data_IF_972926338823
#
_entry.id   IF_972926338823
#
_cell.length_a   1.000
_cell.length_b   1.000
_cell.length_c   1.000
_cell.angle_alpha   90.00
_cell.angle_beta   90.00
_cell.angle_gamma   90.00
#
_symmetry.space_group_name_H-M   'P 1'
#
loop_
_entity.id
_entity.type
_entity.pdbx_description
1 polymer ?
#
# COMPACT_ATOMS: atom_id res chain seq x y z
N UNK A 1 -73.63 -108.36 31.17
CA UNK A 1 -74.26 -106.56 31.43
C UNK A 1 -73.23 -106.11 31.59
N UNK A 2 -73.08 -104.75 31.78
CA UNK A 2 -71.71 -103.93 31.49
C UNK A 2 -71.27 -103.95 32.96
N UNK A 3 -70.07 -103.70 33.46
CA UNK A 3 -69.86 -102.10 34.18
C UNK A 3 -68.47 -101.98 34.16
N UNK A 4 -68.44 -100.72 33.02
CA UNK A 4 -67.52 -100.02 33.04
C UNK A 4 -66.84 -99.59 34.73
N UNK A 5 -65.03 -99.52 34.66
CA UNK A 5 -64.86 -98.33 35.87
C UNK A 5 -63.24 -98.09 35.19
N UNK A 6 -63.66 -96.41 34.68
CA UNK A 6 -62.99 -95.69 34.52
C UNK A 6 -61.48 -95.54 35.50
N UNK A 7 -60.56 -95.31 35.11
CA UNK A 7 -59.57 -95.36 36.20
C UNK A 7 -58.32 -94.30 35.46
N UNK A 8 -58.52 -93.59 35.35
CA UNK A 8 -56.80 -92.07 34.29
C UNK A 8 -55.92 -92.70 35.70
N UNK A 9 -55.09 -93.35 35.40
CA UNK A 9 -53.60 -93.15 36.03
C UNK A 9 -52.90 -92.23 35.10
N UNK A 10 -52.09 -90.80 35.87
CA UNK A 10 -51.46 -90.35 35.35
C UNK A 10 -50.24 -90.40 35.31
N UNK A 11 -49.81 -91.10 34.67
CA UNK A 11 -48.08 -91.64 34.64
C UNK A 11 -47.26 -90.81 34.43
N UNK A 12 -46.93 -89.67 35.57
CA UNK A 12 -45.59 -89.16 35.50
C UNK A 12 -44.16 -89.81 34.98
N UNK A 13 -43.78 -89.56 33.71
CA UNK A 13 -42.22 -90.25 33.22
C UNK A 13 -41.34 -89.83 34.05
N UNK A 14 -40.69 -90.28 34.92
CA UNK A 14 -39.59 -89.49 36.05
C UNK A 14 -38.65 -89.54 34.85
N UNK A 15 -38.38 -88.51 34.40
CA UNK A 15 -36.61 -88.30 33.37
C UNK A 15 -35.63 -88.58 34.30
N UNK A 16 -35.01 -89.98 34.45
CA UNK A 16 -33.85 -90.10 34.85
C UNK A 16 -32.57 -89.23 34.45
N UNK A 17 -32.05 -88.65 35.52
CA UNK A 17 -31.07 -87.74 35.18
C UNK A 17 -29.66 -88.43 34.90
N UNK A 18 -29.24 -88.54 33.68
CA UNK A 18 -27.80 -88.83 33.38
C UNK A 18 -27.08 -88.06 34.09
N UNK A 19 -25.99 -88.65 34.84
CA UNK A 19 -25.06 -88.27 35.66
C UNK A 19 -23.51 -88.68 35.28
N UNK A 20 -23.05 -87.57 34.76
CA UNK A 20 -21.54 -88.00 34.22
C UNK A 20 -20.41 -88.32 35.26
N UNK A 21 -19.80 -89.05 35.36
CA UNK A 21 -18.53 -88.56 36.62
C UNK A 21 -17.60 -89.00 36.22
N UNK A 22 -16.88 -87.04 36.46
CA UNK A 22 -15.18 -87.26 35.91
C UNK A 22 -14.42 -87.57 37.25
N UNK A 23 -13.77 -88.65 36.81
CA UNK A 23 -12.78 -89.32 37.68
C UNK A 23 -11.55 -88.28 37.08
N UNK A 24 -10.77 -87.64 38.32
CA UNK A 24 -9.60 -87.27 38.39
C UNK A 24 -8.44 -87.92 39.11
N UNK A 25 -7.48 -88.54 38.14
CA UNK A 25 -6.52 -89.53 38.46
C UNK A 25 -5.44 -88.72 38.67
N UNK A 26 -4.57 -88.43 40.16
CA UNK A 26 -3.02 -87.64 40.14
C UNK A 26 -2.28 -88.61 39.74
N UNK A 27 -1.08 -88.45 39.37
CA UNK A 27 -0.24 -89.82 39.55
C UNK A 27 0.54 -89.55 40.79
N UNK A 28 0.16 -88.39 41.58
CA UNK A 28 0.80 -88.21 42.79
C UNK A 28 0.29 -88.92 44.06
N UNK A 29 -1.38 -89.19 44.48
CA UNK A 29 -1.77 -89.21 45.30
C UNK A 29 -3.01 -90.25 44.65
N UNK A 30 -2.85 -91.17 45.52
CA UNK A 30 -3.88 -92.50 45.59
C UNK A 30 -5.21 -92.30 45.66
N UNK A 31 -5.59 -90.69 45.67
CA UNK A 31 -7.23 -90.41 46.33
C UNK A 31 -7.38 -89.80 44.88
N UNK A 32 -8.49 -90.82 43.76
CA UNK A 32 -9.34 -90.18 42.98
C UNK A 32 -10.35 -89.33 43.43
N UNK A 33 -10.45 -88.02 43.10
CA UNK A 33 -11.54 -87.32 43.74
C UNK A 33 -12.83 -87.51 42.43
N UNK A 34 -14.17 -87.76 42.81
CA UNK A 34 -15.35 -88.36 41.84
C UNK A 34 -16.08 -86.88 42.13
N UNK A 35 -16.05 -86.24 40.98
CA UNK A 35 -17.56 -85.24 40.65
C UNK A 35 -18.19 -86.14 39.76
N UNK A 36 -19.30 -85.64 40.43
CA UNK A 36 -20.59 -85.44 39.32
C UNK A 36 -21.16 -85.03 39.17
N UNK A 37 -21.12 -84.57 38.13
CA UNK A 37 -21.88 -83.65 37.29
C UNK A 37 -23.57 -84.01 35.81
N UNK A 38 -24.47 -83.35 36.58
CA UNK A 38 -25.32 -83.80 35.97
C UNK A 38 -25.72 -83.20 34.37
N UNK A 39 -25.74 -83.70 33.57
CA UNK A 39 -25.63 -83.16 31.62
C UNK A 39 -26.05 -81.38 31.80
N UNK A 40 -27.51 -81.43 32.55
CA UNK A 40 -27.82 -80.07 32.23
C UNK A 40 -26.83 -78.95 32.99
N UNK A 41 -25.95 -79.57 34.25
CA UNK A 41 -24.77 -78.57 34.60
C UNK A 41 -23.86 -78.15 33.50
N UNK A 42 -23.82 -79.47 32.45
CA UNK A 42 -22.46 -79.29 31.03
C UNK A 42 -22.77 -78.62 30.69
N UNK A 43 -23.94 -78.38 30.04
CA UNK A 43 -25.00 -77.69 28.74
C UNK A 43 -24.67 -76.50 29.34
N UNK A 44 -24.73 -75.95 30.27
CA UNK A 44 -24.84 -74.20 30.91
C UNK A 44 -23.80 -74.01 31.23
N UNK A 45 -23.00 -74.48 31.24
CA UNK A 45 -21.31 -74.57 31.71
C UNK A 45 -20.79 -74.20 29.70
N UNK A 46 -20.93 -74.96 29.27
CA UNK A 46 -20.76 -74.76 27.94
C UNK A 46 -21.39 -73.58 27.19
N UNK A 47 -22.76 -73.42 27.26
CA UNK A 47 -23.26 -72.13 26.75
C UNK A 47 -22.94 -70.86 27.27
N UNK A 48 -22.04 -71.17 28.87
CA UNK A 48 -21.92 -69.68 29.56
C UNK A 48 -20.56 -69.65 28.83
N UNK A 49 -19.84 -70.51 28.70
CA UNK A 49 -18.40 -70.31 27.63
C UNK A 49 -18.40 -69.74 26.26
N UNK A 50 -19.33 -69.95 25.41
CA UNK A 50 -19.76 -70.17 23.90
C UNK A 50 -20.26 -68.21 23.91
N UNK A 51 -21.20 -67.63 25.54
CA UNK A 51 -21.47 -66.47 25.45
C UNK A 51 -20.61 -65.59 25.68
N UNK A 52 -19.50 -65.72 26.45
CA UNK A 52 -18.27 -65.22 26.93
C UNK A 52 -17.27 -64.77 25.71
N UNK A 53 -17.49 -65.82 24.83
CA UNK A 53 -16.33 -65.55 23.80
C UNK A 53 -16.97 -65.03 22.29
N UNK A 54 -18.46 -64.90 22.91
CA UNK A 54 -19.07 -64.27 21.37
C UNK A 54 -18.96 -62.66 21.98
N UNK A 55 -19.36 -62.60 23.51
CA UNK A 55 -18.95 -61.18 24.18
C UNK A 55 -17.89 -60.51 23.92
N UNK A 56 -16.40 -61.24 24.32
CA UNK A 56 -14.97 -60.73 24.00
C UNK A 56 -15.24 -60.39 22.43
N UNK A 57 -15.56 -61.40 21.45
CA UNK A 57 -15.81 -60.88 20.03
C UNK A 57 -16.25 -59.76 19.64
N UNK A 58 -17.29 -59.59 19.77
CA UNK A 58 -18.10 -57.96 20.01
C UNK A 58 -17.29 -57.26 20.07
N UNK A 59 -16.88 -56.98 21.63
CA UNK A 59 -15.73 -55.88 22.29
C UNK A 59 -14.47 -55.47 21.18
N UNK A 60 -14.31 -56.92 20.91
CA UNK A 60 -12.79 -56.54 20.26
C UNK A 60 -13.58 -55.94 18.66
N UNK A 61 -14.47 -56.26 18.22
CA UNK A 61 -14.64 -55.51 17.32
C UNK A 61 -15.34 -54.14 17.32
N UNK A 62 -15.72 -54.01 18.37
CA UNK A 62 -16.35 -52.61 18.52
C UNK A 62 -15.09 -51.67 18.69
N UNK A 63 -14.29 -52.40 19.84
CA UNK A 63 -12.54 -51.68 19.75
C UNK A 63 -11.77 -51.21 18.79
N UNK A 64 -11.80 -52.27 17.60
CA UNK A 64 -11.22 -52.01 16.26
C UNK A 64 -11.71 -51.06 15.20
N UNK A 65 -13.03 -51.23 15.27
CA UNK A 65 -13.99 -49.70 15.32
C UNK A 65 -13.66 -48.92 15.25
N UNK A 66 -13.68 -48.09 16.86
CA UNK A 66 -13.15 -46.68 17.16
C UNK A 66 -12.18 -46.57 16.31
N UNK A 67 -10.96 -47.48 16.79
CA UNK A 67 -9.45 -47.09 16.59
C UNK A 67 -9.51 -47.05 15.13
N UNK A 68 -9.80 -47.45 14.29
CA UNK A 68 -9.91 -47.14 12.77
C UNK A 68 -10.25 -45.73 12.61
N UNK A 69 -11.40 -45.72 13.09
CA UNK A 69 -12.22 -43.85 13.06
C UNK A 69 -11.27 -43.33 13.51
N UNK A 70 -10.60 -43.29 14.74
CA UNK A 70 -9.40 -42.17 15.01
C UNK A 70 -8.35 -42.36 14.56
N UNK A 71 -7.95 -43.08 13.78
CA UNK A 71 -6.72 -43.32 12.82
C UNK A 71 -7.51 -42.56 11.73
N UNK A 72 -8.28 -42.57 11.22
CA UNK A 72 -8.69 -41.77 9.94
C UNK A 72 -8.92 -40.16 10.22
N UNK A 73 -9.24 -39.85 11.33
CA UNK A 73 -9.53 -38.73 11.85
C UNK A 73 -8.54 -37.95 11.74
N UNK A 74 -7.58 -38.60 12.19
CA UNK A 74 -5.74 -38.38 12.80
C UNK A 74 -5.35 -37.79 11.09
N UNK A 75 -5.18 -39.34 10.61
CA UNK A 75 -4.74 -38.73 9.41
C UNK A 75 -5.28 -37.60 8.74
N UNK A 76 -6.83 -37.14 8.58
CA UNK A 76 -7.36 -36.29 7.77
C UNK A 76 -6.81 -34.63 8.81
N UNK A 77 -6.80 -34.80 9.49
CA UNK A 77 -6.07 -33.32 10.48
C UNK A 77 -4.75 -33.57 9.85
N UNK A 78 -3.85 -34.47 9.99
CA UNK A 78 -2.68 -33.64 9.15
C UNK A 78 -2.77 -33.44 7.90
N UNK A 79 -3.23 -34.01 7.26
CA UNK A 79 -4.00 -33.67 5.72
C UNK A 79 -3.99 -32.10 5.58
N UNK A 80 -5.24 -31.48 6.78
CA UNK A 80 -5.49 -30.26 6.56
C UNK A 80 -4.37 -29.35 7.33
N UNK A 81 -3.63 -29.89 8.39
CA UNK A 81 -2.45 -29.35 8.61
C UNK A 81 -1.52 -28.82 8.20
N UNK A 82 -0.95 -30.11 6.62
CA UNK A 82 0.14 -29.65 5.61
C UNK A 82 -0.61 -28.92 4.67
N UNK A 83 -2.02 -28.91 4.13
CA UNK A 83 -2.45 -27.99 2.99
C UNK A 83 -2.36 -26.45 3.85
N UNK A 84 -2.66 -26.40 5.19
CA UNK A 84 -2.17 -24.81 5.70
C UNK A 84 -1.57 -24.30 5.96
N UNK A 85 0.08 -25.38 6.07
CA UNK A 85 1.29 -24.67 6.23
C UNK A 85 1.67 -24.51 4.66
N UNK A 86 1.44 -25.01 3.69
CA UNK A 86 1.59 -24.75 2.25
C UNK A 86 0.85 -23.50 2.05
N UNK A 87 -0.18 -23.33 2.07
CA UNK A 87 -0.86 -21.82 2.07
C UNK A 87 -0.30 -20.79 2.71
N UNK A 88 -0.03 -21.49 4.44
CA UNK A 88 0.31 -19.66 4.94
C UNK A 88 2.56 -19.70 3.98
N UNK A 89 2.99 -20.74 3.74
CA UNK A 89 4.16 -20.28 2.89
C UNK A 89 3.67 -19.72 1.45
N UNK A 90 2.74 -20.30 0.73
CA UNK A 90 2.76 -19.17 -0.32
C UNK A 90 2.33 -17.32 -0.15
N UNK A 91 1.41 -17.25 1.26
CA UNK A 91 0.95 -16.21 1.45
C UNK A 91 2.25 -15.32 2.36
N UNK A 92 3.39 -16.05 2.47
CA UNK A 92 4.36 -15.22 3.03
C UNK A 92 5.43 -14.73 2.00
N UNK A 93 5.69 -15.93 0.39
CA UNK A 93 6.15 -15.33 -0.26
C UNK A 93 5.46 -13.97 -1.26
N UNK A 94 4.10 -14.30 -1.16
CA UNK A 94 3.35 -13.19 -2.20
C UNK A 94 3.27 -11.87 -1.31
N UNK A 95 3.07 -12.05 0.23
CA UNK A 95 3.71 -10.60 1.56
C UNK A 95 5.00 -10.12 0.97
N UNK A 96 5.55 -10.73 0.66
CA UNK A 96 6.83 -10.60 0.25
C UNK A 96 7.22 -9.68 -1.12
N UNK A 97 6.73 -10.50 -2.02
CA UNK A 97 6.74 -9.99 -3.00
C UNK A 97 5.74 -8.41 -3.12
N UNK A 98 4.85 -8.40 -2.38
CA UNK A 98 4.08 -7.30 -2.50
C UNK A 98 4.86 -6.11 -1.54
N UNK A 99 5.48 -6.36 -0.87
CA UNK A 99 6.34 -5.20 -0.20
C UNK A 99 7.72 -4.86 -0.88
N UNK A 100 7.78 -5.53 -1.48
CA UNK A 100 8.90 -5.42 -2.29
C UNK A 100 8.58 -4.25 -3.83
N UNK A 101 7.36 -4.62 -3.99
CA UNK A 101 6.46 -3.75 -5.12
C UNK A 101 6.05 -2.53 -4.27
N UNK A 102 4.85 -2.31 -3.35
CA UNK A 102 5.25 -1.13 -2.41
C UNK A 102 6.19 -0.20 -2.57
N UNK A 103 7.52 -0.86 -1.83
CA UNK A 103 8.37 -0.16 -1.65
C UNK A 103 9.21 0.48 -3.13
N UNK A 104 9.30 -0.10 -3.91
CA UNK A 104 9.83 -0.03 -5.85
C UNK A 104 8.87 1.44 -5.89
N UNK A 105 7.16 1.30 -5.48
CA UNK A 105 6.78 2.30 -6.13
C UNK A 105 6.45 3.24 -5.27
N UNK A 106 6.76 2.86 -3.58
CA UNK A 106 7.23 4.67 -3.24
C UNK A 106 8.04 5.19 -3.47
N UNK A 107 8.92 4.70 -4.02
CA UNK A 107 10.21 5.21 -4.37
C UNK A 107 10.29 6.18 -5.89
N UNK A 108 9.55 5.27 -6.43
CA UNK A 108 9.45 6.07 -7.81
C UNK A 108 8.08 7.06 -7.66
N UNK A 109 7.52 7.04 -6.75
CA UNK A 109 6.29 8.16 -6.42
C UNK A 109 6.79 9.37 -6.13
N UNK A 110 7.93 8.81 -5.09
CA UNK A 110 8.80 9.94 -4.31
C UNK A 110 9.51 10.98 -5.10
N UNK A 111 10.33 10.38 -5.87
CA UNK A 111 11.14 10.85 -7.17
C UNK A 111 10.40 11.67 -8.22
N UNK A 112 8.93 11.39 -8.18
CA UNK A 112 8.19 11.99 -9.90
C UNK A 112 7.70 13.52 -8.16
N UNK A 113 7.15 13.12 -7.61
CA UNK A 113 6.69 14.47 -6.51
C UNK A 113 7.72 15.15 -6.64
N UNK A 114 9.19 14.82 -6.45
CA UNK A 114 10.46 15.71 -5.68
C UNK A 114 10.54 16.61 -6.85
N UNK A 115 10.74 16.01 -8.30
CA UNK A 115 11.19 16.17 -9.66
C UNK A 115 10.05 17.58 -10.02
N UNK A 116 8.56 17.19 -10.01
CA UNK A 116 7.67 17.69 -9.96
C UNK A 116 7.56 19.00 -9.26
N UNK A 117 8.07 19.02 -8.06
CA UNK A 117 8.15 20.27 -6.75
C UNK A 117 9.51 21.18 -6.87
N UNK A 118 10.66 20.31 -7.44
CA UNK A 118 11.52 21.89 -8.32
C UNK A 118 11.33 21.91 -9.65
N UNK A 119 10.72 21.18 -10.21
CA UNK A 119 10.16 21.89 -11.62
C UNK A 119 9.05 23.13 -11.34
N UNK A 120 8.40 22.81 -10.83
CA UNK A 120 7.72 23.87 -10.10
C UNK A 120 7.86 25.25 -9.33
N UNK A 121 9.12 24.71 -8.50
CA UNK A 121 10.08 26.16 -7.80
C UNK A 121 10.81 26.49 -9.23
N UNK A 122 11.69 25.58 -9.63
CA UNK A 122 11.86 26.39 -10.96
C UNK A 122 11.17 27.35 -12.08
N UNK A 123 9.79 27.33 -11.91
CA UNK A 123 9.09 27.88 -12.75
C UNK A 123 8.78 28.59 -12.60
N UNK A 124 8.28 28.99 -10.96
CA UNK A 124 8.03 30.09 -10.27
C UNK A 124 9.43 30.90 -9.86
N UNK A 125 10.40 30.26 -9.75
CA UNK A 125 11.47 31.68 -9.88
C UNK A 125 11.38 32.23 -11.10
N UNK A 126 11.25 31.26 -12.34
CA UNK A 126 11.46 32.25 -13.52
C UNK A 126 10.58 33.77 -13.74
N UNK A 127 9.80 33.49 -12.95
CA UNK A 127 8.72 34.84 -12.63
C UNK A 127 8.76 36.06 -11.83
N UNK A 128 10.12 35.52 -10.59
CA UNK A 128 10.73 37.21 -10.05
C UNK A 128 11.65 37.23 -10.83
N UNK A 129 11.90 39.14 -11.10
CA UNK A 129 12.40 39.77 -11.92
C UNK A 129 13.84 40.01 -11.46
N UNK A 130 14.52 39.08 -11.54
CA UNK A 130 15.89 38.75 -11.17
C UNK A 130 17.05 39.27 -11.81
N UNK A 131 16.84 39.17 -12.72
CA UNK A 131 17.21 39.41 -14.58
C UNK A 131 18.07 40.50 -14.53
N UNK A 132 18.91 41.03 -15.26
CA UNK A 132 19.64 42.24 -15.61
C UNK A 132 18.52 42.67 -16.63
N UNK A 133 18.28 44.41 -17.03
CA UNK A 133 17.09 44.56 -17.40
C UNK A 133 17.63 45.08 -18.95
N UNK A 134 19.02 44.29 -18.73
CA UNK A 134 19.88 45.09 -20.49
C UNK A 134 20.74 43.49 -20.85
N UNK A 135 20.62 44.18 -22.04
CA UNK A 135 21.70 42.61 -23.22
C UNK A 135 22.91 43.20 -23.11
N UNK A 136 23.97 42.91 -22.51
CA UNK A 136 24.72 43.60 -22.68
C UNK A 136 25.43 44.12 -21.27
N UNK A 137 26.83 44.64 -21.55
CA UNK A 137 27.07 45.52 -20.40
C UNK A 137 26.38 46.92 -20.53
N UNK A 138 25.81 47.57 -19.16
CA UNK A 138 25.45 49.27 -19.26
C UNK A 138 26.34 49.38 -18.07
N UNK A 139 26.76 50.94 -17.96
CA UNK A 139 26.66 51.43 -16.22
C UNK A 139 25.46 51.53 -15.95
N UNK A 140 25.54 51.59 -14.51
CA UNK A 140 24.15 52.06 -13.73
C UNK A 140 24.42 53.23 -12.12
N UNK A 141 23.69 53.90 -12.37
CA UNK A 141 23.69 55.02 -11.50
C UNK A 141 23.07 54.40 -10.19
N UNK A 142 23.74 54.79 -8.69
CA UNK A 142 22.88 54.47 -7.72
C UNK A 142 21.13 54.74 -7.47
N UNK A 143 20.47 54.05 -7.47
CA UNK A 143 19.03 54.29 -7.21
C UNK A 143 18.84 55.73 -6.87
N UNK A 144 18.17 56.16 -8.03
CA UNK A 144 17.89 57.55 -7.64
C UNK A 144 15.90 57.11 -7.30
N UNK A 145 15.60 58.18 -6.87
CA UNK A 145 14.15 58.48 -6.62
C UNK A 145 13.47 59.44 -7.50
N UNK A 146 12.67 58.54 -8.18
CA UNK A 146 11.75 59.32 -9.45
C UNK A 146 10.90 60.72 -8.77
N UNK A 147 10.87 61.17 -9.47
CA UNK A 147 9.55 62.50 -9.39
C UNK A 147 8.71 62.54 -8.36
N UNK A 148 8.12 61.33 -7.98
CA UNK A 148 7.42 61.08 -6.96
C UNK A 148 7.87 60.43 -6.11
N UNK A 149 9.09 59.96 -5.62
CA UNK A 149 9.75 59.70 -5.18
C UNK A 149 9.85 57.88 -4.87
N UNK A 150 9.70 57.18 -5.57
CA UNK A 150 9.59 55.67 -5.59
C UNK A 150 11.52 55.55 -6.15
N UNK A 151 11.14 53.99 -5.69
CA UNK A 151 13.01 53.88 -6.00
C UNK A 151 12.98 53.32 -7.81
N UNK A 152 14.09 54.04 -8.23
CA UNK A 152 14.54 53.53 -9.88
C UNK A 152 16.09 53.70 -10.22
N UNK A 153 16.07 52.69 -10.83
CA UNK A 153 17.35 52.08 -11.27
C UNK A 153 17.76 52.55 -12.58
N UNK A 154 18.72 53.95 -13.20
CA UNK A 154 18.87 54.38 -14.12
C UNK A 154 19.87 53.52 -14.90
N UNK A 155 19.75 52.84 -16.08
CA UNK A 155 20.93 52.47 -16.79
C UNK A 155 21.68 52.58 -18.08
N UNK A 156 22.62 53.33 -18.15
CA UNK A 156 23.11 53.84 -19.41
C UNK A 156 24.13 52.93 -20.06
N UNK A 157 23.63 52.79 -21.14
CA UNK A 157 24.32 51.21 -22.52
C UNK A 157 24.37 52.56 -23.88
N UNK A 158 25.14 51.50 -24.20
CA UNK A 158 25.48 51.81 -25.60
C UNK A 158 24.47 51.99 -26.50
N UNK A 159 24.57 52.38 -27.90
CA UNK A 159 23.65 52.47 -28.61
C UNK A 159 23.98 51.14 -29.53
N UNK A 160 22.52 50.51 -29.60
CA UNK A 160 22.59 49.27 -30.43
C UNK A 160 22.29 48.03 -29.45
N UNK A 161 22.33 48.25 -27.97
CA UNK A 161 22.05 47.67 -27.01
C UNK A 161 20.67 47.38 -26.97
N UNK A 162 19.57 46.61 -26.13
CA UNK A 162 18.34 46.56 -25.76
C UNK A 162 18.16 46.54 -24.40
N UNK A 163 16.91 46.71 -24.11
CA UNK A 163 16.36 46.85 -23.07
C UNK A 163 15.66 45.44 -23.40
N UNK A 164 15.69 44.52 -21.90
CA UNK A 164 15.07 42.87 -22.26
C UNK A 164 14.48 42.80 -21.04
N UNK A 165 13.15 42.25 -21.07
CA UNK A 165 12.76 41.98 -19.79
C UNK A 165 13.45 40.79 -18.94
N UNK A 166 13.10 41.25 -17.51
CA UNK A 166 13.82 40.41 -16.78
C UNK A 166 13.50 39.40 -16.00
N UNK A 167 11.81 38.77 -16.60
CA UNK A 167 11.45 37.61 -16.11
C UNK A 167 10.51 37.17 -16.70
N UNK A 168 9.53 35.74 -16.55
CA UNK A 168 8.35 35.88 -17.44
C UNK A 168 7.55 36.40 -17.10
N UNK A 169 6.46 37.23 -17.94
CA UNK A 169 5.32 37.63 -17.92
C UNK A 169 4.85 38.03 -18.97
N UNK A 170 3.70 38.81 -18.89
CA UNK A 170 2.64 39.72 -20.19
C UNK A 170 3.06 40.50 -19.80
N UNK A 171 3.01 41.64 -20.68
CA UNK A 171 3.12 43.36 -20.95
C UNK A 171 1.52 43.56 -20.43
N UNK A 172 1.10 43.95 -19.36
CA UNK A 172 0.23 44.64 -18.69
C UNK A 172 -0.03 46.06 -19.38
N UNK A 173 0.64 46.92 -19.07
CA UNK A 173 0.45 48.42 -20.15
C UNK A 173 1.63 48.67 -20.68
N UNK A 174 1.24 49.56 -22.01
CA UNK A 174 2.52 50.73 -22.16
C UNK A 174 1.44 51.94 -22.18
N UNK A 175 2.57 52.58 -21.76
CA UNK A 175 1.82 53.98 -21.34
C UNK A 175 2.73 54.82 -22.24
N UNK A 176 2.79 56.37 -22.48
CA UNK A 176 3.12 57.10 -23.57
C UNK A 176 3.18 57.25 -24.86
N UNK A 177 4.18 58.69 -25.22
CA UNK A 177 4.30 58.63 -26.81
C UNK A 177 5.81 58.91 -26.86
N UNK A 178 5.78 59.51 -28.49
CA UNK A 178 7.20 59.64 -29.00
C UNK A 178 7.75 61.12 -28.76
N UNK A 179 7.09 61.96 -27.88
CA UNK A 179 7.59 63.29 -26.74
C UNK A 179 7.76 63.12 -25.70
N UNK A 180 7.04 62.03 -24.57
CA UNK A 180 7.20 62.25 -23.76
C UNK A 180 7.89 61.20 -23.01
N UNK A 181 8.09 59.97 -24.21
CA UNK A 181 8.63 58.87 -23.88
C UNK A 181 7.80 57.31 -23.53
N UNK A 182 8.26 56.53 -23.34
CA UNK A 182 7.21 55.51 -22.99
C UNK A 182 7.40 54.86 -22.11
N UNK A 183 6.87 53.74 -21.23
CA UNK A 183 6.63 53.31 -20.18
C UNK A 183 5.69 51.76 -20.54
N UNK A 184 6.39 51.05 -20.28
CA UNK A 184 6.33 49.41 -20.30
C UNK A 184 6.27 48.81 -18.89
N UNK A 185 4.88 48.42 -18.89
CA UNK A 185 4.94 47.57 -17.39
C UNK A 185 4.77 46.53 -17.46
N UNK A 186 5.76 45.21 -17.41
CA UNK A 186 5.29 43.81 -17.35
C UNK A 186 4.44 43.10 -15.90
N UNK A 187 3.85 41.99 -16.17
CA UNK A 187 3.24 41.73 -14.81
C UNK A 187 3.77 40.12 -14.93
N UNK A 188 4.55 40.25 -13.96
CA UNK A 188 5.46 38.78 -14.00
C UNK A 188 4.46 37.71 -12.95
N UNK A 189 3.21 38.11 -12.44
CA UNK A 189 2.53 37.28 -11.70
C UNK A 189 3.26 37.36 -10.40
N UNK A 190 2.38 36.78 -9.48
CA UNK A 190 2.85 36.38 -7.40
C UNK A 190 3.33 37.49 -6.97
N UNK A 191 2.44 38.99 -7.49
CA UNK A 191 2.39 40.01 -7.22
C UNK A 191 3.93 40.84 -7.66
N UNK A 192 4.52 40.92 -8.60
CA UNK A 192 6.03 40.84 -9.49
C UNK A 192 5.48 42.26 -10.78
N UNK A 193 6.05 43.05 -10.75
CA UNK A 193 5.86 44.03 -11.82
C UNK A 193 7.28 44.62 -12.35
N UNK A 194 7.65 44.68 -13.67
CA UNK A 194 8.82 45.54 -13.97
C UNK A 194 8.22 46.51 -14.18
N UNK A 195 8.73 47.83 -14.39
CA UNK A 195 8.45 49.19 -15.33
C UNK A 195 10.14 49.56 -16.39
N UNK A 196 9.63 49.49 -17.42
CA UNK A 196 10.79 49.94 -18.49
C UNK A 196 10.42 51.03 -18.61
N UNK A 197 11.34 52.26 -18.77
CA UNK A 197 11.08 53.27 -19.45
C UNK A 197 12.15 54.09 -20.53
N UNK A 198 11.66 54.04 -21.69
CA UNK A 198 12.72 54.70 -22.36
C UNK A 198 11.45 55.71 -23.37
N UNK A 199 12.89 56.50 -24.25
CA UNK A 199 12.21 57.63 -25.21
C UNK A 199 11.77 56.97 -26.72
N UNK A 200 12.70 55.53 -26.46
CA UNK A 200 12.15 55.12 -28.58
C UNK A 200 10.76 54.24 -27.84
N UNK A 201 10.41 53.63 -29.09
CA UNK A 201 9.33 53.25 -29.26
C UNK A 201 9.41 51.48 -28.65
N UNK A 202 8.39 50.95 -27.97
CA UNK A 202 8.88 49.71 -27.37
C UNK A 202 8.75 48.12 -28.47
N UNK A 203 9.25 47.41 -28.64
CA UNK A 203 9.00 46.27 -29.35
C UNK A 203 7.85 45.28 -29.04
N UNK A 204 7.36 45.38 -28.04
CA UNK A 204 6.08 45.07 -27.62
C UNK A 204 4.86 45.46 -27.53
N UNK A 205 3.92 44.94 -27.90
CA UNK A 205 2.87 44.97 -27.12
C UNK A 205 1.63 44.76 -25.58
N UNK A 206 0.69 45.31 -25.48
CA UNK A 206 -0.19 44.94 -24.46
C UNK A 206 -0.81 43.75 -24.51
N UNK A 207 -0.65 43.07 -23.34
CA UNK A 207 -0.98 41.67 -24.01
C UNK A 207 -0.08 40.91 -24.26
N UNK A 208 1.41 40.81 -24.92
CA UNK A 208 2.17 40.02 -25.17
C UNK A 208 3.08 39.38 -24.00
N UNK A 209 2.87 37.83 -24.49
CA UNK A 209 3.79 37.21 -23.45
C UNK A 209 5.01 37.64 -23.27
N UNK A 210 5.80 38.05 -22.49
CA UNK A 210 7.46 38.07 -22.38
C UNK A 210 8.29 36.54 -21.76
N UNK A 211 9.25 36.31 -21.68
CA UNK A 211 10.29 35.64 -21.17
C UNK A 211 10.91 36.21 -20.80
N UNK A 212 12.11 35.88 -19.89
CA UNK A 212 13.47 36.90 -19.65
C UNK A 212 14.64 36.75 -21.17
N UNK A 213 14.83 37.96 -21.52
CA UNK A 213 15.36 38.45 -22.87
C UNK A 213 14.27 38.38 -24.16
N UNK A 214 13.56 38.82 -23.48
CA UNK A 214 12.81 39.49 -24.92
C UNK A 214 12.45 41.03 -24.52
N UNK A 215 13.05 41.58 -25.72
CA UNK A 215 13.23 42.88 -26.34
C UNK A 215 12.27 43.45 -25.89
N UNK A 216 12.41 44.40 -24.90
CA UNK A 216 11.55 45.91 -24.63
C UNK A 216 11.34 46.66 -25.60
N UNK A 217 12.91 47.69 -25.11
CA UNK A 217 13.03 48.73 -26.37
C UNK A 217 14.56 48.52 -26.84
N UNK A 218 15.31 48.97 -28.08
CA UNK A 218 15.95 49.29 -28.73
C UNK A 218 16.70 50.62 -28.13
N UNK A 219 17.93 50.84 -27.79
CA UNK A 219 18.56 51.66 -27.69
C UNK A 219 19.18 52.52 -28.47
N UNK A 220 18.46 53.73 -28.55
CA UNK A 220 18.87 54.73 -30.00
C UNK A 220 19.99 55.79 -29.71
N UNK A 221 20.38 56.28 -30.48
CA UNK A 221 21.65 57.55 -30.37
C UNK A 221 20.62 58.34 -29.89
N UNK A 222 21.13 58.95 -28.76
CA UNK A 222 20.66 60.37 -28.07
C UNK A 222 19.43 59.44 -26.48
N UNK A 223 18.87 58.02 -26.96
CA UNK A 223 17.97 57.26 -25.69
C UNK A 223 18.68 55.94 -25.36
N UNK A 224 19.93 56.63 -24.70
CA UNK A 224 20.26 55.21 -24.41
C UNK A 224 20.45 54.99 -22.84
N UNK A 225 19.62 55.82 -22.45
CA UNK A 225 19.27 55.85 -20.96
C UNK A 225 18.04 54.69 -20.58
N UNK A 226 17.92 53.57 -20.15
CA UNK A 226 16.56 53.14 -19.28
C UNK A 226 16.56 53.36 -17.55
N UNK A 227 15.17 53.51 -17.61
CA UNK A 227 14.74 53.62 -16.06
C UNK A 227 13.86 52.48 -16.27
N UNK A 228 14.47 51.49 -14.32
CA UNK A 228 14.03 50.16 -14.53
C UNK A 228 13.04 50.48 -13.16
N UNK A 229 12.60 49.90 -12.77
CA UNK A 229 11.46 50.11 -10.92
C UNK A 229 10.75 48.03 -10.96
N UNK A 230 10.84 48.08 -9.91
CA UNK A 230 9.84 46.64 -9.36
C UNK A 230 9.20 47.19 -8.66
N UNK A 231 7.87 46.49 -8.78
CA UNK A 231 6.64 46.82 -7.71
C UNK A 231 6.35 45.31 -7.11
N UNK A 232 6.69 44.75 -6.05
CA UNK A 232 6.23 43.67 -5.63
C UNK A 232 5.21 43.92 -4.29
N UNK A 233 4.14 43.13 -4.65
CA UNK A 233 3.21 43.38 -3.92
C UNK A 233 2.22 44.96 -3.74
N UNK A 234 2.17 45.50 -4.78
CA UNK A 234 1.55 47.09 -4.91
C UNK A 234 2.58 48.13 -3.81
N UNK A 235 3.91 47.77 -3.58
CA UNK A 235 5.32 48.36 -3.36
C UNK A 235 6.22 48.70 -4.19
N UNK A 236 6.88 49.73 -4.20
CA UNK A 236 7.54 49.61 -5.29
C UNK A 236 9.11 49.50 -4.22
N UNK A 237 9.99 48.96 -4.62
CA UNK A 237 11.15 47.88 -3.80
C UNK A 237 12.42 48.70 -5.06
N UNK A 238 13.78 48.56 -4.23
CA UNK A 238 14.83 48.98 -4.86
C UNK A 238 15.15 48.00 -5.88
N UNK A 239 15.01 48.38 -7.07
CA UNK A 239 15.63 46.77 -7.92
C UNK A 239 16.57 46.24 -7.68
N UNK A 240 17.97 47.35 -7.59
CA UNK A 240 19.09 46.70 -7.08
C UNK A 240 19.46 45.61 -6.32
N UNK A 241 18.32 45.79 -5.18
CA UNK A 241 18.37 44.79 -3.86
C UNK A 241 18.13 43.03 -4.35
N UNK A 242 17.16 43.44 -5.46
CA UNK A 242 16.10 41.94 -6.02
C UNK A 242 17.32 40.67 -7.30
N UNK A 243 17.91 42.28 -8.21
CA UNK A 243 18.62 41.94 -9.43
C UNK A 243 19.85 41.11 -9.02
N UNK A 244 19.94 39.71 -9.69
CA UNK A 244 21.31 39.39 -9.59
C UNK A 244 23.00 40.22 -10.38
N UNK A 245 23.20 40.75 -10.20
CA UNK A 245 24.44 41.20 -10.16
C UNK A 245 25.27 40.40 -10.48
N UNK A 246 25.74 40.08 -11.76
CA UNK A 246 27.14 39.62 -12.27
C UNK A 246 28.32 40.76 -12.04
N UNK A 247 29.00 40.16 -11.53
CA UNK A 247 30.05 41.89 -11.25
C UNK A 247 31.38 40.76 -12.32
#
# INVERSE_FOLDING_TARGET
>A
MLKYCHGGGNIKMKKEKVRYHVLFVSDKDKEAVRFSVSLGVLVTFFMAVVFVTIAALAYCFILTGELDQSNTAALHLMAQVDELAEQNAAMLVENEELQEKVEILSDTVNGKVQKEQEREAEIAKSYVPTGFPMKGTASYSESETEFDGNPIAVFHASQGTSAIATANGEVASIAGDDVAGYIVMVDHGNGYYSVYRNDTKPKVKEGDAVTNMTVIFDMEAGHETLGYQIIENDQFIDPLSLMETYG
#
